data_IF_422792507122
#
_entry.id   IF_422792507122
#
_cell.length_a   1.000
_cell.length_b   1.000
_cell.length_c   1.000
_cell.angle_alpha   90.00
_cell.angle_beta   90.00
_cell.angle_gamma   90.00
#
_symmetry.space_group_name_H-M   'P 1'
#
loop_
_entity.id
_entity.type
_entity.pdbx_description
1 polymer ?
#
# COMPACT_ATOMS: atom_id res chain seq x y z
N UNK A 1 -4.42 -11.39 32.32
CA UNK A 1 -5.26 -12.67 30.99
C UNK A 1 -6.57 -12.20 31.25
N UNK A 2 -7.53 -11.57 30.75
CA UNK A 2 -8.96 -11.80 30.50
C UNK A 2 -9.18 -13.41 29.66
N UNK A 3 -9.70 -14.42 30.52
CA UNK A 3 -9.88 -15.43 29.66
C UNK A 3 -11.17 -14.82 28.47
N UNK A 4 -11.06 -14.95 27.61
CA UNK A 4 -11.67 -14.47 26.57
C UNK A 4 -13.12 -15.88 26.19
N UNK A 5 -14.42 -15.28 26.39
CA UNK A 5 -15.57 -15.91 26.69
C UNK A 5 -15.90 -16.67 25.51
N UNK A 6 -15.32 -18.44 25.91
CA UNK A 6 -15.85 -19.43 24.89
C UNK A 6 -17.83 -19.36 25.35
N UNK A 7 -18.31 -18.90 24.60
CA UNK A 7 -20.06 -19.70 24.67
C UNK A 7 -20.63 -20.90 23.91
N UNK A 8 -21.25 -21.66 24.45
CA UNK A 8 -21.59 -22.24 23.70
C UNK A 8 -23.41 -22.07 22.94
N UNK A 9 -23.66 -22.17 21.68
CA UNK A 9 -24.79 -21.67 21.74
C UNK A 9 -25.73 -22.70 20.86
N UNK A 10 -27.08 -23.31 20.99
CA UNK A 10 -27.70 -24.00 20.50
C UNK A 10 -28.17 -23.38 18.52
N UNK A 11 -28.20 -24.31 17.95
CA UNK A 11 -28.78 -23.72 16.19
C UNK A 11 -29.07 -24.65 15.70
N UNK A 12 -30.07 -23.84 14.71
CA UNK A 12 -30.74 -25.13 13.73
C UNK A 12 -29.83 -24.82 12.17
N UNK A 13 -29.28 -24.94 11.41
CA UNK A 13 -28.85 -24.77 10.18
C UNK A 13 -30.25 -25.40 9.16
N UNK A 14 -29.82 -24.12 7.91
CA UNK A 14 -30.74 -24.70 6.90
C UNK A 14 -29.49 -25.42 5.71
N UNK A 15 -30.84 -26.42 4.64
CA UNK A 15 -30.23 -27.24 4.10
C UNK A 15 -30.56 -26.97 2.56
N UNK A 16 -30.53 -27.10 1.50
CA UNK A 16 -31.26 -26.92 0.01
C UNK A 16 -31.42 -28.66 -0.20
N UNK A 17 -30.94 -29.56 0.61
CA UNK A 17 -31.13 -31.01 -0.14
C UNK A 17 -32.17 -31.70 1.10
N UNK A 18 -32.44 -31.36 2.09
CA UNK A 18 -32.78 -31.56 3.53
C UNK A 18 -34.00 -30.52 4.24
N UNK A 19 -35.36 -30.87 3.79
CA UNK A 19 -36.13 -29.25 4.36
C UNK A 19 -36.29 -30.20 6.23
N UNK A 20 -36.08 -31.44 6.31
CA UNK A 20 -36.20 -31.74 7.33
C UNK A 20 -35.11 -31.68 8.76
N UNK A 21 -34.32 -31.35 8.38
CA UNK A 21 -33.42 -30.82 9.47
C UNK A 21 -32.93 -29.46 10.34
N UNK A 22 -34.18 -28.80 9.73
CA UNK A 22 -34.46 -27.99 10.71
C UNK A 22 -35.15 -27.93 12.37
N UNK A 23 -35.55 -29.33 12.74
CA UNK A 23 -36.41 -29.75 13.73
C UNK A 23 -35.25 -30.18 15.06
N UNK A 24 -34.29 -30.87 14.77
CA UNK A 24 -33.38 -30.82 15.70
C UNK A 24 -31.91 -29.99 16.38
N UNK A 25 -31.92 -29.30 17.22
CA UNK A 25 -31.08 -28.40 17.88
C UNK A 25 -29.77 -28.85 17.63
N UNK A 26 -29.19 -28.20 17.38
CA UNK A 26 -27.37 -28.75 17.38
C UNK A 26 -26.56 -27.86 17.98
N UNK A 27 -25.29 -28.07 19.04
CA UNK A 27 -24.71 -27.12 19.86
C UNK A 27 -23.70 -27.10 18.87
N UNK A 28 -23.14 -25.50 19.18
CA UNK A 28 -22.02 -24.52 18.26
C UNK A 28 -21.13 -23.76 19.72
N UNK A 29 -20.26 -23.50 19.38
CA UNK A 29 -19.39 -22.91 20.50
C UNK A 29 -18.35 -22.16 19.35
N UNK A 30 -18.11 -20.75 19.91
CA UNK A 30 -17.58 -19.70 19.60
C UNK A 30 -15.95 -19.40 20.14
N UNK A 31 -14.77 -19.30 19.85
CA UNK A 31 -13.97 -19.05 20.43
C UNK A 31 -13.20 -18.02 19.76
N UNK A 32 -11.97 -17.90 20.17
CA UNK A 32 -11.12 -16.79 18.90
C UNK A 32 -10.32 -17.12 17.57
N UNK A 33 -10.26 -18.94 17.59
CA UNK A 33 -10.37 -19.22 16.12
C UNK A 33 -11.12 -19.27 14.91
N UNK A 34 -12.61 -19.08 15.63
CA UNK A 34 -13.84 -19.17 14.42
C UNK A 34 -15.83 -19.89 15.85
N UNK A 35 -15.91 -20.44 14.23
CA UNK A 35 -17.56 -20.84 14.42
C UNK A 35 -17.05 -22.05 14.86
N UNK A 36 -17.46 -23.06 16.47
CA UNK A 36 -17.42 -24.80 15.67
C UNK A 36 -19.15 -24.42 15.49
N UNK A 37 -19.22 -25.70 14.65
CA UNK A 37 -20.75 -26.02 14.67
C UNK A 37 -20.77 -27.56 14.27
N UNK A 38 -21.26 -28.26 15.12
CA UNK A 38 -21.17 -30.06 15.30
C UNK A 38 -19.83 -30.41 15.80
N UNK A 39 -18.99 -29.36 16.33
CA UNK A 39 -17.41 -30.16 16.48
C UNK A 39 -16.31 -29.64 15.26
N UNK A 40 -17.12 -29.21 14.52
CA UNK A 40 -16.51 -28.87 13.18
C UNK A 40 -15.84 -26.97 13.03
N UNK A 41 -14.42 -26.72 12.71
CA UNK A 41 -14.56 -25.87 12.87
C UNK A 41 -14.03 -24.93 11.99
N UNK A 42 -15.38 -23.77 11.80
CA UNK A 42 -14.85 -22.52 10.46
C UNK A 42 -14.46 -21.57 11.50
N UNK A 43 -13.43 -21.29 10.34
CA UNK A 43 -12.18 -20.24 10.84
C UNK A 43 -12.74 -18.67 10.12
N UNK A 44 -12.67 -18.10 11.06
CA UNK A 44 -13.14 -16.78 10.39
C UNK A 44 -12.38 -16.24 9.04
N UNK A 45 -10.90 -16.53 9.18
CA UNK A 45 -10.63 -16.72 7.87
C UNK A 45 -11.27 -17.55 6.67
N UNK A 46 -12.53 -17.73 6.65
CA UNK A 46 -12.81 -18.44 5.69
C UNK A 46 -14.20 -17.97 5.58
N UNK A 47 -14.66 -16.58 6.54
CA UNK A 47 -15.68 -16.35 6.53
C UNK A 47 -15.35 -14.68 6.02
N UNK A 48 -16.40 -14.25 5.19
CA UNK A 48 -16.31 -13.28 4.03
C UNK A 48 -16.64 -12.27 5.00
N UNK A 49 -18.05 -12.94 5.21
CA UNK A 49 -19.09 -11.53 5.86
C UNK A 49 -20.39 -11.80 6.67
N UNK A 50 -20.76 -11.89 7.78
CA UNK A 50 -21.93 -12.47 8.82
C UNK A 50 -22.99 -11.12 8.51
N UNK A 51 -24.42 -11.81 7.76
CA UNK A 51 -25.42 -10.88 8.16
C UNK A 51 -26.63 -11.26 8.88
N UNK A 52 -27.63 -10.31 9.60
CA UNK A 52 -28.67 -10.56 10.46
C UNK A 52 -29.60 -10.46 9.40
N UNK A 53 -30.68 -11.49 9.68
CA UNK A 53 -31.44 -11.19 8.35
C UNK A 53 -33.13 -12.40 8.95
N UNK A 54 -34.45 -11.46 9.84
CA UNK A 54 -35.13 -11.88 9.97
C UNK A 54 -35.58 -13.60 10.92
N UNK A 55 -34.21 -13.28 11.96
CA UNK A 55 -33.76 -13.82 12.89
C UNK A 55 -33.00 -15.34 12.50
N UNK A 56 -32.48 -15.24 11.43
CA UNK A 56 -31.04 -15.81 10.91
C UNK A 56 -29.87 -15.13 10.87
N UNK A 57 -29.14 -15.90 11.23
CA UNK A 57 -27.53 -15.82 10.65
C UNK A 57 -27.05 -16.21 9.65
N UNK A 58 -26.46 -15.51 8.23
CA UNK A 58 -26.21 -15.57 7.44
C UNK A 58 -24.81 -15.66 7.37
N UNK A 59 -23.40 -16.48 6.82
CA UNK A 59 -22.37 -16.51 7.06
C UNK A 59 -22.12 -16.84 5.71
N UNK A 60 -21.67 -15.79 5.02
CA UNK A 60 -21.17 -15.70 3.85
C UNK A 60 -19.49 -16.57 3.73
N UNK A 61 -18.93 -17.24 2.81
CA UNK A 61 -17.88 -17.53 3.04
C UNK A 61 -16.87 -16.80 1.99
N UNK A 62 -15.42 -17.05 2.14
CA UNK A 62 -14.49 -16.87 0.88
C UNK A 62 -14.78 -17.46 -0.24
N UNK A 63 -13.46 -17.49 -1.14
CA UNK A 63 -13.72 -18.13 -2.36
C UNK A 63 -12.71 -19.43 -2.25
N UNK A 64 -13.50 -20.87 -2.00
CA UNK A 64 -12.97 -22.45 -1.58
C UNK A 64 -13.16 -22.00 0.60
N UNK A 65 -13.70 -22.05 1.08
CA UNK A 65 -13.76 -22.31 2.15
C UNK A 65 -13.15 -23.61 2.55
N UNK A 66 -12.24 -23.85 3.82
CA UNK A 66 -12.36 -25.13 4.65
C UNK A 66 -12.90 -25.46 5.28
N UNK A 67 -14.15 -26.19 5.17
CA UNK A 67 -15.52 -26.97 5.83
C UNK A 67 -15.44 -27.70 5.87
N UNK A 68 -15.69 -28.69 7.36
CA UNK A 68 -15.51 -30.48 7.86
C UNK A 68 -16.86 -30.62 7.05
N UNK A 69 -16.81 -32.24 7.07
CA UNK A 69 -17.54 -32.57 5.81
C UNK A 69 -19.16 -32.34 6.73
N UNK A 70 -19.65 -32.36 7.74
CA UNK A 70 -21.08 -31.52 7.90
C UNK A 70 -21.73 -30.39 7.63
N UNK A 71 -20.56 -29.77 7.73
CA UNK A 71 -20.83 -28.35 7.58
C UNK A 71 -21.14 -28.16 6.34
N UNK A 72 -19.79 -28.64 5.42
CA UNK A 72 -20.18 -28.33 4.00
C UNK A 72 -21.19 -28.94 3.55
N UNK A 73 -21.89 -30.23 4.09
CA UNK A 73 -23.34 -30.74 3.94
C UNK A 73 -24.57 -29.21 4.08
N UNK A 74 -24.33 -28.05 5.11
CA UNK A 74 -25.55 -27.13 5.20
C UNK A 74 -24.96 -25.81 4.25
N UNK A 75 -24.13 -25.91 3.61
CA UNK A 75 -23.55 -24.97 2.79
C UNK A 75 -24.34 -24.89 1.54
N UNK A 76 -24.70 -23.72 0.92
CA UNK A 76 -25.76 -23.09 0.04
C UNK A 76 -24.80 -22.76 -1.10
N UNK A 77 -24.34 -24.03 -2.17
CA UNK A 77 -23.64 -23.70 -3.26
C UNK A 77 -23.74 -22.58 -3.87
N UNK A 78 -24.54 -22.40 -4.42
CA UNK A 78 -25.16 -21.23 -5.19
C UNK A 78 -24.83 -19.94 -4.50
N UNK A 79 -24.74 -19.62 -3.35
CA UNK A 79 -24.57 -18.39 -2.69
C UNK A 79 -23.09 -18.48 -1.88
N UNK A 80 -22.50 -19.70 -2.21
CA UNK A 80 -21.08 -20.08 -0.89
C UNK A 80 -21.28 -19.65 0.44
N UNK A 81 -22.80 -20.15 0.90
CA UNK A 81 -23.44 -19.18 2.06
C UNK A 81 -24.03 -20.62 2.93
N UNK A 82 -23.80 -19.75 4.32
CA UNK A 82 -24.26 -20.51 5.50
C UNK A 82 -25.70 -19.85 6.19
N UNK A 83 -26.53 -20.50 6.48
CA UNK A 83 -27.99 -19.89 7.14
C UNK A 83 -28.02 -21.16 8.27
N UNK A 84 -28.05 -20.57 9.68
CA UNK A 84 -28.65 -20.62 10.58
C UNK A 84 -29.30 -19.96 11.60
N UNK A 85 -30.25 -20.66 12.75
CA UNK A 85 -31.48 -20.07 13.23
C UNK A 85 -30.28 -20.42 14.74
N UNK A 86 -30.67 -19.54 15.58
CA UNK A 86 -29.97 -19.76 17.16
C UNK A 86 -30.69 -18.23 18.10
N UNK A 87 -31.20 -18.75 19.01
CA UNK A 87 -31.88 -17.85 19.56
C UNK A 87 -30.53 -16.68 20.58
N UNK A 88 -29.69 -16.70 20.54
CA UNK A 88 -28.15 -16.03 20.45
C UNK A 88 -27.43 -15.33 19.49
N UNK A 89 -28.51 -15.16 18.23
CA UNK A 89 -27.42 -14.66 16.98
C UNK A 89 -27.08 -13.50 17.74
N UNK A 90 -27.66 -12.32 18.25
CA UNK A 90 -27.03 -11.19 18.70
C UNK A 90 -25.72 -11.52 19.67
N UNK A 91 -25.62 -12.56 20.35
CA UNK A 91 -24.74 -12.75 20.74
C UNK A 91 -23.76 -13.46 20.05
N UNK A 92 -23.74 -14.36 19.41
CA UNK A 92 -22.73 -14.69 18.18
C UNK A 92 -21.82 -13.58 17.27
N UNK A 93 -23.24 -12.70 16.78
CA UNK A 93 -22.66 -11.66 15.95
C UNK A 93 -21.61 -10.56 16.92
N UNK A 94 -21.66 -10.28 17.91
CA UNK A 94 -21.12 -9.45 18.73
C UNK A 94 -19.91 -10.29 19.26
N UNK A 95 -19.56 -11.27 19.47
CA UNK A 95 -18.62 -12.42 19.29
C UNK A 95 -17.67 -11.80 18.25
N UNK A 96 -18.46 -12.76 17.17
CA UNK A 96 -17.92 -12.31 15.89
C UNK A 96 -16.98 -11.06 16.00
N UNK A 97 -17.84 -9.87 15.76
CA UNK A 97 -17.27 -8.57 15.41
C UNK A 97 -16.28 -8.31 16.97
N UNK A 98 -16.19 -8.69 18.02
CA UNK A 98 -15.30 -8.79 18.86
C UNK A 98 -13.92 -9.31 18.47
N UNK A 99 -14.03 -10.50 18.59
CA UNK A 99 -12.99 -11.91 17.73
C UNK A 99 -12.44 -11.05 16.07
N UNK A 100 -13.21 -10.77 15.25
CA UNK A 100 -12.43 -10.14 14.16
C UNK A 100 -11.88 -9.18 14.50
N UNK A 101 -12.02 -7.79 15.58
CA UNK A 101 -11.69 -6.81 15.82
C UNK A 101 -10.29 -7.28 16.99
N UNK A 102 -10.66 -8.03 17.16
CA UNK A 102 -9.38 -8.67 18.42
C UNK A 102 -8.10 -9.59 17.30
N UNK A 103 -8.96 -10.31 16.20
CA UNK A 103 -8.15 -10.70 15.19
C UNK A 103 -7.80 -10.68 14.08
N UNK A 104 -8.49 -9.54 13.89
CA UNK A 104 -8.19 -8.67 12.39
C UNK A 104 -7.00 -8.38 12.78
N UNK A 105 -5.81 -9.13 12.06
CA UNK A 105 -4.66 -9.71 12.27
C UNK A 105 -3.98 -8.60 12.26
N UNK A 106 -3.04 -8.67 13.19
CA UNK A 106 -2.01 -7.41 13.33
C UNK A 106 -1.47 -8.18 12.03
N UNK A 107 -1.29 -8.98 11.49
CA UNK A 107 -0.78 -9.22 10.21
C UNK A 107 -1.87 -10.03 8.92
N UNK A 108 -1.12 -8.78 7.92
CA UNK A 108 -1.91 -8.61 6.37
C UNK A 108 -0.98 -8.65 5.51
N UNK A 109 -0.94 -9.71 4.55
CA UNK A 109 -0.01 -10.11 3.29
C UNK A 109 0.18 -8.57 2.03
N UNK A 110 1.05 -8.66 2.01
CA UNK A 110 1.17 -7.51 0.97
C UNK A 110 0.95 -8.11 -0.30
N UNK A 111 0.19 -7.32 -0.88
CA UNK A 111 -0.62 -7.59 -1.93
C UNK A 111 0.83 -8.00 -3.48
N UNK A 112 1.56 -7.56 -3.25
CA UNK A 112 2.95 -7.67 -4.29
C UNK A 112 3.98 -9.06 -3.60
N UNK A 113 4.19 -9.20 -2.98
CA UNK A 113 5.31 -10.23 -2.62
C UNK A 113 4.62 -11.44 -2.00
N UNK A 114 3.51 -11.05 -1.21
CA UNK A 114 2.78 -11.76 0.24
C UNK A 114 3.50 -11.94 1.44
N UNK A 115 4.72 -11.05 1.60
CA UNK A 115 5.43 -10.77 2.73
C UNK A 115 4.33 -10.47 4.04
N UNK A 116 4.75 -11.10 5.34
CA UNK A 116 3.26 -10.78 6.63
C UNK A 116 3.97 -9.13 7.00
N UNK A 117 3.09 -8.46 6.17
CA UNK A 117 3.35 -6.94 6.94
C UNK A 117 2.93 -6.67 8.52
N UNK A 118 3.36 -6.49 9.46
CA UNK A 118 2.72 -6.25 10.66
C UNK A 118 2.13 -4.97 11.04
N UNK A 119 0.85 -4.89 11.12
CA UNK A 119 -0.17 -3.85 11.59
C UNK A 119 -0.44 -3.57 13.23
N UNK A 120 0.72 -4.08 14.17
CA UNK A 120 0.34 -4.01 15.50
C UNK A 120 0.47 -2.26 15.76
N UNK A 121 -0.18 -2.12 16.72
CA UNK A 121 -0.38 -0.77 16.72
C UNK A 121 -0.08 0.55 15.99
N UNK A 122 -0.45 0.02 14.72
CA UNK A 122 -0.29 1.05 13.49
C UNK A 122 -2.01 1.67 13.77
N UNK A 123 -2.03 3.12 13.14
CA UNK A 123 -2.74 4.12 13.40
C UNK A 123 -3.29 3.64 11.81
N UNK A 124 -5.08 3.23 11.74
CA UNK A 124 -5.57 3.35 10.34
C UNK A 124 -5.77 3.89 9.70
N UNK A 125 -4.91 3.62 8.48
CA UNK A 125 -4.48 4.43 7.36
C UNK A 125 -4.93 4.55 5.94
N UNK A 126 -4.98 4.82 4.76
CA UNK A 126 -5.65 4.51 3.70
C UNK A 126 -4.95 3.69 2.77
N UNK A 127 -3.21 3.77 3.21
CA UNK A 127 -2.54 3.12 2.51
C UNK A 127 -1.38 2.64 3.36
N UNK A 128 -1.02 1.00 2.46
CA UNK A 128 -0.04 0.31 3.58
C UNK A 128 1.33 0.31 3.23
N UNK A 129 2.70 0.35 3.09
CA UNK A 129 3.72 0.40 3.39
C UNK A 129 4.47 -1.08 3.09
N UNK A 130 5.09 -1.74 2.31
CA UNK A 130 6.06 -2.84 2.84
C UNK A 130 7.29 -2.73 2.45
N UNK A 131 7.96 -2.67 3.63
CA UNK A 131 9.48 -3.00 3.96
C UNK A 131 10.35 -3.75 2.97
N UNK A 132 9.88 -4.88 2.26
CA UNK A 132 10.66 -6.04 2.00
C UNK A 132 10.74 -5.70 0.23
N UNK A 133 9.55 -5.28 -0.41
CA UNK A 133 9.61 -4.99 -1.63
C UNK A 133 8.98 -3.57 -1.83
N UNK A 134 9.19 -2.85 -0.93
CA UNK A 134 8.69 -0.85 -1.15
C UNK A 134 7.63 -0.97 -2.10
N UNK A 135 6.99 -1.88 -1.72
CA UNK A 135 5.28 -1.65 -2.26
C UNK A 135 4.55 -0.72 -1.81
N UNK A 136 3.58 0.09 -2.45
CA UNK A 136 2.67 0.75 -1.87
C UNK A 136 1.24 0.27 -2.27
N UNK A 137 0.72 -0.16 -1.31
CA UNK A 137 -1.21 -0.66 -1.69
C UNK A 137 -1.97 -0.09 -0.78
N UNK A 138 -3.12 0.27 -1.43
CA UNK A 138 -4.06 0.49 -0.18
C UNK A 138 -4.74 -0.44 0.99
N UNK A 139 -5.73 0.57 1.29
CA UNK A 139 -6.17 -1.03 2.47
C UNK A 139 -7.27 -2.02 2.20
N UNK A 140 -7.03 -2.13 0.97
CA UNK A 140 -8.03 -3.40 0.31
C UNK A 140 -6.95 -4.12 0.00
N UNK A 141 -5.69 -3.51 -0.29
CA UNK A 141 -4.34 -4.74 -0.89
C UNK A 141 -4.24 -4.59 -1.98
N UNK A 142 -4.80 -3.54 -2.82
CA UNK A 142 -4.78 -2.83 -4.29
C UNK A 142 -3.68 -2.67 -4.45
N UNK A 143 -2.91 -2.49 -5.30
CA UNK A 143 -1.37 -2.54 -5.61
C UNK A 143 -1.64 -0.96 -6.45
N UNK A 144 -0.53 -0.22 -5.77
CA UNK A 144 -0.60 1.51 -6.79
C UNK A 144 0.71 1.61 -7.10
N UNK A 145 2.08 1.11 -6.17
CA UNK A 145 3.00 1.10 -6.61
C UNK A 145 3.92 -0.35 -5.86
N UNK A 146 5.09 -0.81 -7.03
CA UNK A 146 6.00 -1.80 -6.41
C UNK A 146 7.52 -0.87 -6.38
N UNK A 147 8.46 -1.50 -5.46
CA UNK A 147 9.62 -1.33 -5.53
C UNK A 147 10.67 -1.16 -6.64
N UNK A 148 10.25 -2.13 -7.53
CA UNK A 148 11.08 -2.74 -8.80
C UNK A 148 10.97 -1.16 -9.26
N UNK A 149 9.81 -0.62 -9.73
CA UNK A 149 9.74 0.74 -10.71
C UNK A 149 9.85 1.88 -9.98
N UNK A 150 9.66 2.30 -8.85
CA UNK A 150 8.80 3.32 -8.40
C UNK A 150 9.64 3.11 -6.40
N UNK A 151 10.38 4.12 -6.27
CA UNK A 151 11.13 4.15 -5.04
C UNK A 151 12.23 4.86 -4.51
N UNK A 152 12.10 5.18 -3.21
CA UNK A 152 13.23 6.25 -3.20
C UNK A 152 14.53 6.35 -3.73
N UNK A 153 14.69 7.29 -4.64
CA UNK A 153 16.49 7.12 -5.52
C UNK A 153 17.35 8.02 -4.58
N UNK A 154 18.22 6.67 -4.62
CA UNK A 154 19.37 6.47 -3.99
C UNK A 154 20.42 8.19 -3.55
N UNK A 155 20.37 8.99 -5.50
CA UNK A 155 20.76 9.56 -5.37
C UNK A 155 20.39 11.34 -4.95
N UNK A 156 19.12 11.08 -5.31
CA UNK A 156 18.36 12.54 -5.06
C UNK A 156 17.56 12.39 -3.43
N UNK A 157 17.09 10.98 -3.00
CA UNK A 157 16.30 11.44 -1.61
C UNK A 157 14.89 11.24 -1.97
N UNK A 158 14.31 11.81 -3.28
CA UNK A 158 12.76 12.14 -3.70
C UNK A 158 12.37 10.06 -4.02
N UNK A 159 11.25 9.99 -3.99
CA UNK A 159 9.92 8.72 -4.70
C UNK A 159 9.92 9.01 -6.10
N UNK A 160 10.60 7.85 -7.11
CA UNK A 160 10.74 8.07 -7.98
C UNK A 160 10.45 7.15 -8.98
N UNK A 161 10.24 6.96 -10.33
CA UNK A 161 10.43 6.02 -10.75
C UNK A 161 11.93 5.34 -11.30
N UNK A 162 12.89 4.41 -10.92
CA UNK A 162 13.50 3.90 -10.83
C UNK A 162 13.92 3.46 -11.79
N UNK A 163 15.19 3.63 -12.10
CA UNK A 163 15.78 2.77 -13.66
C UNK A 163 17.55 3.41 -13.95
N UNK A 164 18.13 2.26 -14.98
CA UNK A 164 19.13 3.18 -15.81
C UNK A 164 19.01 4.41 -16.24
N UNK A 165 19.87 4.77 -15.83
CA UNK A 165 19.95 6.64 -16.68
C UNK A 165 21.51 6.81 -17.55
N UNK A 166 22.12 7.48 -18.56
CA UNK A 166 22.94 7.94 -19.30
C UNK A 166 23.28 9.20 -19.12
N UNK A 167 24.16 9.37 -18.40
CA UNK A 167 25.07 10.48 -18.59
C UNK A 167 26.10 10.89 -19.50
N UNK A 168 25.25 11.68 -20.79
CA UNK A 168 26.27 11.81 -21.95
C UNK A 168 27.15 13.31 -21.75
N UNK A 169 28.49 13.36 -21.94
CA UNK A 169 29.10 14.26 -21.59
C UNK A 169 30.42 14.12 -22.65
N UNK A 170 29.78 15.52 -24.11
CA UNK A 170 30.64 15.09 -25.10
C UNK A 170 30.95 16.90 -25.21
N UNK A 171 31.82 17.49 -25.24
CA UNK A 171 32.37 18.65 -25.08
C UNK A 171 33.98 18.75 -25.48
N UNK A 172 34.05 20.21 -26.54
CA UNK A 172 35.23 20.26 -27.10
C UNK A 172 36.94 21.16 -26.03
N UNK A 173 37.71 20.65 -25.83
CA UNK A 173 38.31 21.87 -24.79
C UNK A 173 39.99 22.27 -24.74
N UNK A 174 40.38 23.26 -25.33
CA UNK A 174 41.89 23.24 -26.05
C UNK A 174 41.95 22.91 -27.18
N UNK A 175 41.29 22.20 -28.35
CA UNK A 175 41.69 21.30 -29.28
C UNK A 175 41.41 20.44 -28.79
N UNK A 176 41.26 19.66 -27.99
CA UNK A 176 40.50 18.26 -27.61
C UNK A 176 39.53 18.16 -27.43
N UNK A 177 39.25 17.01 -28.16
CA UNK A 177 37.60 16.01 -27.74
C UNK A 177 37.76 15.28 -26.59
N UNK A 178 36.34 15.57 -26.02
CA UNK A 178 36.25 14.93 -24.54
C UNK A 178 34.95 14.01 -24.63
N UNK A 179 34.81 13.19 -24.44
CA UNK A 179 33.90 12.02 -24.24
C UNK A 179 33.69 11.46 -22.74
N UNK A 180 32.78 11.30 -21.94
CA UNK A 180 32.47 10.72 -20.96
C UNK A 180 30.87 9.76 -20.93
N UNK A 181 30.59 8.94 -21.31
CA UNK A 181 29.52 8.01 -21.00
C UNK A 181 29.35 7.64 -19.52
N UNK A 182 28.59 8.02 -18.82
CA UNK A 182 28.44 7.51 -17.42
C UNK A 182 27.41 6.86 -17.09
N UNK A 183 27.01 5.33 -16.12
CA UNK A 183 25.56 5.04 -16.18
C UNK A 183 25.46 5.51 -14.75
N UNK A 184 24.43 5.91 -13.96
CA UNK A 184 23.40 6.04 -13.15
C UNK A 184 22.37 5.16 -12.81
N UNK A 185 22.05 4.70 -11.62
CA UNK A 185 20.89 4.29 -11.05
C UNK A 185 20.50 5.42 -10.52
N UNK A 186 18.80 5.24 -10.70
CA UNK A 186 18.01 6.59 -10.16
C UNK A 186 16.88 7.23 -10.83
N UNK A 187 16.04 7.85 -10.23
CA UNK A 187 15.51 8.79 -10.41
C UNK A 187 14.93 9.01 -11.71
N UNK A 188 13.45 9.47 -12.29
CA UNK A 188 13.95 10.23 -13.56
C UNK A 188 13.97 11.74 -13.65
N UNK A 189 13.80 12.37 -12.48
CA UNK A 189 14.39 13.58 -11.95
C UNK A 189 15.71 13.74 -12.54
N UNK A 190 16.80 12.92 -11.98
CA UNK A 190 18.07 12.53 -12.48
C UNK A 190 18.42 12.69 -14.48
N UNK A 191 17.22 11.89 -15.29
CA UNK A 191 17.35 11.98 -16.83
C UNK A 191 17.54 13.23 -17.14
N UNK A 192 16.14 14.42 -16.66
CA UNK A 192 15.96 15.63 -16.89
C UNK A 192 17.10 16.61 -16.48
N UNK A 193 17.30 16.07 -15.12
CA UNK A 193 18.63 17.05 -14.73
C UNK A 193 19.77 16.87 -15.66
N UNK A 194 20.28 15.39 -16.45
CA UNK A 194 21.23 15.40 -17.25
C UNK A 194 21.18 15.63 -18.32
N UNK A 195 19.70 15.77 -18.74
CA UNK A 195 19.30 17.18 -20.25
C UNK A 195 19.25 18.13 -20.14
N UNK A 196 19.10 18.90 -19.41
CA UNK A 196 19.36 20.37 -18.51
C UNK A 196 20.70 20.65 -18.94
N UNK A 197 21.79 20.27 -18.05
CA UNK A 197 23.32 20.20 -17.63
C UNK A 197 24.17 19.88 -18.64
N UNK A 198 23.79 18.92 -19.70
CA UNK A 198 24.49 18.96 -20.70
C UNK A 198 23.97 19.15 -22.56
N UNK A 199 22.64 19.23 -22.39
CA UNK A 199 22.26 19.69 -23.64
C UNK A 199 23.28 21.05 -24.45
N UNK A 200 23.43 22.01 -23.78
CA UNK A 200 24.11 22.99 -24.19
C UNK A 200 25.66 22.49 -25.05
N UNK A 201 26.38 21.86 -24.03
CA UNK A 201 27.75 21.44 -24.07
C UNK A 201 27.59 20.17 -25.58
N UNK A 202 26.17 19.32 -25.32
CA UNK A 202 26.37 18.48 -26.25
C UNK A 202 25.46 18.92 -28.13
N UNK A 203 24.95 19.98 -28.08
CA UNK A 203 24.95 21.07 -28.71
C UNK A 203 25.91 21.71 -29.93
N UNK A 204 26.99 21.64 -29.39
CA UNK A 204 28.48 22.57 -29.81
C UNK A 204 28.91 21.59 -31.08
N UNK A 205 28.62 19.75 -30.77
CA UNK A 205 29.17 19.20 -31.94
C UNK A 205 28.04 18.14 -32.64
N UNK A 206 26.98 18.29 -32.15
CA UNK A 206 25.08 17.35 -32.37
C UNK A 206 25.86 15.94 -32.27
N UNK A 207 26.79 15.66 -31.74
CA UNK A 207 26.98 13.79 -31.26
C UNK A 207 26.16 13.39 -30.27
N UNK A 208 26.55 14.03 -28.67
CA UNK A 208 25.37 13.73 -27.80
C UNK A 208 24.30 14.34 -27.18
N UNK A 209 23.92 15.35 -28.19
CA UNK A 209 22.33 15.66 -28.62
C UNK A 209 21.76 14.09 -28.65
N UNK A 210 21.75 13.31 -29.80
CA UNK A 210 20.49 12.07 -29.68
C UNK A 210 20.38 10.96 -28.37
N UNK A 211 21.76 11.35 -27.93
CA UNK A 211 21.88 10.27 -26.39
C UNK A 211 21.30 10.89 -25.11
N UNK A 212 20.94 12.75 -24.86
CA UNK A 212 20.90 13.18 -24.54
C UNK A 212 19.39 13.05 -24.12
N UNK A 213 18.55 13.22 -25.61
CA UNK A 213 17.45 13.86 -25.93
C UNK A 213 16.53 12.28 -25.79
N UNK A 214 16.88 11.10 -26.18
CA UNK A 214 16.81 9.51 -25.73
C UNK A 214 16.15 9.97 -23.98
N UNK A 215 17.60 10.07 -23.62
CA UNK A 215 17.04 9.85 -21.49
C UNK A 215 16.07 10.88 -21.46
N UNK A 216 16.04 12.20 -21.81
CA UNK A 216 15.16 12.93 -21.99
C UNK A 216 13.89 12.02 -22.44
N UNK A 217 13.22 11.82 -23.00
CA UNK A 217 12.69 11.44 -23.36
C UNK A 217 11.95 10.13 -22.76
N UNK A 218 12.67 8.97 -22.30
CA UNK A 218 12.92 8.45 -21.12
C UNK A 218 12.00 8.32 -19.78
N UNK A 219 12.64 10.15 -19.64
CA UNK A 219 12.44 10.58 -18.07
C UNK A 219 10.86 11.21 -18.32
N UNK A 220 10.50 11.06 -19.67
CA UNK A 220 9.15 11.74 -19.65
C UNK A 220 8.06 10.99 -19.92
N UNK A 221 8.41 9.31 -20.38
CA UNK A 221 7.64 8.90 -20.83
C UNK A 221 7.17 7.61 -20.24
N UNK A 222 5.69 7.00 -20.18
CA UNK A 222 5.26 5.52 -19.71
C UNK A 222 5.42 5.94 -18.39
N UNK A 223 4.41 7.20 -17.78
CA UNK A 223 4.64 7.31 -16.32
C UNK A 223 3.14 7.00 -16.49
N UNK A 224 3.00 6.23 -15.05
CA UNK A 224 1.58 5.77 -14.64
C UNK A 224 0.79 6.90 -14.32
N UNK A 225 -0.27 7.20 -15.08
CA UNK A 225 -1.30 8.56 -15.18
C UNK A 225 -1.36 10.03 -13.96
N UNK A 226 -1.40 8.69 -12.85
CA UNK A 226 -1.18 9.56 -12.02
C UNK A 226 -0.23 10.65 -10.99
N UNK A 227 0.86 9.63 -11.54
CA UNK A 227 2.57 10.16 -11.36
C UNK A 227 3.15 11.51 -12.91
N UNK A 228 2.22 11.55 -13.57
CA UNK A 228 2.48 12.46 -14.41
C UNK A 228 3.76 13.48 -14.98
N UNK A 229 3.60 14.25 -13.46
CA UNK A 229 4.18 15.14 -13.00
C UNK A 229 5.19 15.16 -12.04
N UNK A 230 5.60 13.94 -12.02
CA UNK A 230 6.79 13.40 -10.80
C UNK A 230 8.04 13.90 -11.13
N UNK A 231 8.64 13.64 -11.78
CA UNK A 231 9.99 13.78 -12.63
C UNK A 231 9.81 15.72 -12.56
N UNK A 232 9.40 15.98 -13.31
CA UNK A 232 9.16 17.59 -13.20
C UNK A 232 9.60 18.13 -11.61
N UNK A 233 8.18 17.51 -10.56
CA UNK A 233 7.96 18.22 -9.55
C UNK A 233 9.67 17.71 -8.48
N UNK A 234 9.98 16.50 -8.60
CA UNK A 234 11.17 16.28 -8.12
C UNK A 234 12.55 16.84 -8.60
N UNK A 235 12.50 17.83 -10.04
CA UNK A 235 13.57 18.23 -10.62
C UNK A 235 13.69 19.45 -10.30
N UNK A 236 12.38 20.19 -10.11
CA UNK A 236 11.85 21.95 -10.09
C UNK A 236 12.66 21.85 -8.05
N UNK A 237 11.77 21.09 -7.40
CA UNK A 237 12.12 20.76 -5.79
C UNK A 237 13.89 21.24 -5.77
N UNK A 238 14.43 19.86 -6.97
CA UNK A 238 16.36 20.15 -6.48
C UNK A 238 16.95 21.19 -6.99
N UNK A 239 16.20 22.35 -7.56
CA UNK A 239 16.80 23.43 -8.42
C UNK A 239 16.01 24.73 -7.54
N UNK A 240 15.62 24.06 -6.38
CA UNK A 240 15.43 25.28 -5.44
C UNK A 240 13.94 25.77 -5.69
N UNK A 241 13.09 25.53 -7.36
CA UNK A 241 12.14 26.01 -7.51
C UNK A 241 10.27 25.55 -6.36
N UNK A 242 11.28 25.95 -5.60
CA UNK A 242 9.84 25.30 -4.67
C UNK A 242 8.38 25.51 -4.72
N UNK A 243 8.15 26.97 -5.48
CA UNK A 243 6.85 27.08 -5.83
C UNK A 243 6.37 26.11 -6.97
N UNK A 244 7.01 25.99 -7.85
CA UNK A 244 6.58 25.60 -9.02
C UNK A 244 6.10 24.06 -8.52
N UNK A 245 7.13 23.39 -8.01
CA UNK A 245 7.38 21.90 -7.04
C UNK A 245 6.20 21.53 -6.27
N UNK A 246 5.85 22.58 -5.66
CA UNK A 246 4.54 22.16 -4.85
C UNK A 246 3.22 22.43 -5.43
N UNK A 247 3.28 23.17 -6.61
CA UNK A 247 1.76 22.98 -7.25
C UNK A 247 2.04 22.21 -8.55
N UNK A 248 3.01 21.39 -8.78
CA UNK A 248 2.95 19.79 -9.58
C UNK A 248 2.58 18.85 -8.48
N UNK A 249 2.89 18.90 -6.92
CA UNK A 249 2.78 18.11 -6.11
C UNK A 249 1.38 18.25 -5.86
N UNK A 250 0.22 19.11 -5.49
CA UNK A 250 -0.62 19.72 -5.57
C UNK A 250 -1.64 19.04 -6.81
N UNK A 251 -1.18 19.24 -8.32
CA UNK A 251 -1.94 18.44 -8.88
C UNK A 251 -2.01 17.07 -8.53
N UNK A 252 -1.00 16.56 -8.47
CA UNK A 252 -0.73 14.81 -8.18
C UNK A 252 -1.93 14.43 -6.99
N UNK A 253 -1.43 15.11 -6.07
CA UNK A 253 -2.69 14.90 -5.04
C UNK A 253 -3.67 15.41 -4.99
N UNK A 254 -4.33 16.06 -5.92
CA UNK A 254 -6.09 15.93 -6.09
C UNK A 254 -6.27 14.65 -6.71
N UNK A 255 -5.31 14.20 -7.73
CA UNK A 255 -5.45 12.78 -7.73
C UNK A 255 -5.60 11.59 -6.68
N UNK A 256 -4.47 11.79 -6.14
CA UNK A 256 -4.20 10.96 -4.86
C UNK A 256 -3.98 11.60 -3.32
N UNK A 257 -4.88 12.38 -2.84
CA UNK A 257 -4.76 12.55 -2.01
C UNK A 257 -3.98 12.78 -0.41
N UNK A 258 -4.10 11.00 -0.68
CA UNK A 258 -3.46 10.39 1.06
C UNK A 258 -2.05 9.84 0.36
N UNK A 259 -1.79 10.00 -0.69
CA UNK A 259 -0.94 8.98 -1.35
C UNK A 259 0.71 9.29 -0.54
N UNK A 260 1.18 8.33 0.52
CA UNK A 260 2.20 8.94 1.45
C UNK A 260 3.51 9.06 0.47
N UNK A 261 4.03 9.14 -0.20
CA UNK A 261 5.05 9.51 -1.29
C UNK A 261 5.02 10.66 -1.97
N UNK A 262 3.78 11.24 -2.41
CA UNK A 262 4.19 12.54 -2.61
C UNK A 262 3.95 13.79 -1.33
N UNK A 263 2.92 13.17 -0.29
CA UNK A 263 3.38 13.97 0.81
C UNK A 263 5.06 14.02 1.11
N UNK A 264 5.70 12.51 1.17
CA UNK A 264 6.90 12.72 1.48
C UNK A 264 7.62 13.20 0.76
N UNK A 265 7.46 13.34 -0.79
CA UNK A 265 8.53 14.74 -1.60
C UNK A 265 8.22 15.63 -1.30
N UNK A 266 6.81 16.28 -1.06
CA UNK A 266 6.96 17.80 -1.00
C UNK A 266 7.40 18.40 0.39
N UNK A 267 7.53 16.76 1.61
CA UNK A 267 8.47 17.46 2.75
C UNK A 267 9.51 17.46 2.57
N UNK A 268 10.05 16.63 1.55
CA UNK A 268 11.68 16.97 1.40
C UNK A 268 12.30 18.14 0.44
N UNK A 269 11.14 18.74 -0.28
CA UNK A 269 10.96 20.04 -0.69
C UNK A 269 11.24 21.02 -0.11
N UNK A 270 10.61 21.12 1.32
CA UNK A 270 10.29 22.05 2.23
C UNK A 270 11.55 22.28 3.12
N UNK A 271 11.94 20.60 3.12
CA UNK A 271 13.19 20.49 4.34
C UNK A 271 14.64 20.99 3.24
N UNK A 272 14.63 21.04 2.07
CA UNK A 272 16.17 22.03 1.26
C UNK A 272 15.43 23.42 0.97
N UNK A 273 14.43 23.58 1.52
CA UNK A 273 14.24 25.17 1.22
C UNK A 273 14.67 25.89 2.89
N UNK A 274 15.23 24.74 3.95
CA UNK A 274 15.34 25.60 5.47
C UNK A 274 13.97 25.82 6.09
N UNK A 275 12.43 25.19 5.13
CA UNK A 275 11.27 25.53 5.83
C UNK A 275 10.79 24.11 6.58
N UNK A 276 11.70 23.35 8.21
CA UNK A 276 11.66 22.39 8.65
C UNK A 276 10.09 22.31 9.34
N UNK A 277 9.26 23.53 9.81
CA UNK A 277 8.01 23.70 10.26
C UNK A 277 6.95 22.64 9.15
N UNK A 278 7.17 23.47 7.74
CA UNK A 278 6.45 22.61 6.96
C UNK A 278 6.48 21.30 6.37
N UNK A 279 7.99 21.00 6.31
CA UNK A 279 8.38 19.57 6.17
C UNK A 279 7.77 18.73 7.47
N UNK A 280 7.82 19.19 8.63
CA UNK A 280 7.31 18.44 9.80
C UNK A 280 5.71 17.98 9.36
N UNK A 281 4.98 19.45 8.87
CA UNK A 281 3.18 18.97 8.44
C UNK A 281 3.19 18.23 7.39
N UNK A 282 3.86 18.38 6.58
CA UNK A 282 4.09 17.24 5.08
C UNK A 282 4.29 15.43 5.51
N UNK A 283 5.45 15.69 6.11
CA UNK A 283 5.40 14.15 7.42
C UNK A 283 4.60 13.58 7.79
N UNK A 284 4.33 14.73 8.20
CA UNK A 284 2.74 13.87 9.22
C UNK A 284 1.56 13.42 8.27
N UNK A 285 1.30 14.28 6.97
CA UNK A 285 0.37 13.88 6.22
C UNK A 285 0.74 12.55 5.42
N UNK A 286 2.22 12.39 5.50
CA UNK A 286 2.09 11.39 5.04
C UNK A 286 2.09 9.59 5.72
N UNK A 287 2.53 10.13 6.78
CA UNK A 287 1.79 9.06 8.00
C UNK A 287 0.55 8.95 8.34
N UNK A 288 0.04 10.05 8.08
CA UNK A 288 -1.90 10.08 8.15
C UNK A 288 -2.03 9.24 6.97
N UNK A 289 -1.66 9.04 5.81
CA UNK A 289 -1.71 8.49 4.42
C UNK A 289 -1.38 7.05 4.81
N UNK A 290 -0.29 6.47 5.59
CA UNK A 290 0.01 5.33 5.39
C UNK A 290 1.10 5.67 6.90
N UNK A 291 0.48 4.73 7.89
CA UNK A 291 1.43 4.97 9.43
C UNK A 291 2.22 4.20 9.25
N UNK A 292 2.94 3.21 8.59
CA UNK A 292 4.11 2.70 8.37
C UNK A 292 5.01 2.86 7.09
N UNK A 293 5.04 4.28 6.67
CA UNK A 293 5.84 4.36 5.61
C UNK A 293 7.09 5.10 6.17
N UNK A 294 8.21 3.79 6.05
CA UNK A 294 9.62 3.46 6.52
C UNK A 294 10.16 4.72 5.91
N UNK A 295 10.13 5.42 4.81
CA UNK A 295 11.01 6.26 4.13
C UNK A 295 11.08 7.67 5.14
N UNK A 296 9.30 8.46 5.24
CA UNK A 296 9.35 9.29 6.35
C UNK A 296 9.83 9.06 7.55
N UNK A 297 9.34 7.80 8.13
CA UNK A 297 9.74 7.27 9.53
C UNK A 297 11.57 7.53 9.86
N UNK A 298 12.38 7.01 8.87
CA UNK A 298 13.89 7.23 9.05
C UNK A 298 14.01 8.85 8.94
N UNK A 299 13.14 9.61 8.30
CA UNK A 299 13.90 10.91 7.92
C UNK A 299 13.41 11.42 9.29
N UNK A 300 12.29 11.51 9.72
CA UNK A 300 11.83 12.18 10.65
C UNK A 300 12.81 11.38 12.26
N UNK A 301 13.02 10.57 12.20
CA UNK A 301 14.10 9.86 13.30
C UNK A 301 15.38 10.94 13.34
N UNK A 302 15.86 10.63 12.05
CA UNK A 302 17.16 11.55 11.81
C UNK A 302 16.85 13.02 12.30
N UNK A 303 15.70 13.94 12.04
CA UNK A 303 15.78 15.28 12.14
C UNK A 303 15.50 15.22 13.97
N UNK A 304 14.95 14.64 14.55
CA UNK A 304 14.65 14.09 15.85
C UNK A 304 16.47 13.93 16.96
N UNK A 305 16.63 12.82 16.35
CA UNK A 305 18.46 13.02 16.87
C UNK A 305 19.27 14.08 16.75
N UNK A 306 18.98 14.75 15.80
CA UNK A 306 20.17 16.06 15.51
C UNK A 306 19.58 17.03 16.57
N UNK A 307 18.32 17.31 17.11
CA UNK A 307 17.60 18.55 17.93
C UNK A 307 17.85 17.91 18.89
N UNK A 308 18.23 17.41 19.79
CA UNK A 308 18.90 16.34 20.80
C UNK A 308 20.27 16.07 21.54
#
# INVERSE_FOLDING_TARGET
MLENPSFAFSFKAYSEKKKSYFFLPKLGNINENGIYLTGELISFYDILRMTYFGGYLIITFQKYPLLGKRTAKWRIEKNNALVIKSGMIKDIKRAFDIFISQNAKTTRRCGHCDNPINWDHQLESQYHYCNECHSISDKHGLLFSNGELFDICPETGYYDRLGYRWKYEYYFFEKKFYWKTTKYYGGDNLGIEFFHKNILKNLMFLIGVPGTLIEYYRANKGHHPDFTELADANFASRCGELKEAADLYTKMQMRLPYFPALHYNLAIAYLQSNNEELARRYFQKSLEGCSNYEPTLKVLKYLSEKEG
#
